data_IF_503941595490
#
_entry.id   IF_503941595490
#
_cell.length_a   1.000
_cell.length_b   1.000
_cell.length_c   1.000
_cell.angle_alpha   90.00
_cell.angle_beta   90.00
_cell.angle_gamma   90.00
#
_symmetry.space_group_name_H-M   'P 1'
#
loop_
_entity.id
_entity.type
_entity.pdbx_description
1 polymer ?
#
# COMPACT_ATOMS: atom_id res chain seq x y z
N UNK A 1 85.96 -54.47 -57.21
CA UNK A 1 84.03 -54.51 -57.35
C UNK A 1 83.84 -54.27 -55.57
N UNK A 2 84.07 -55.43 -54.70
CA UNK A 2 83.76 -55.01 -53.38
C UNK A 2 83.43 -53.76 -52.02
N UNK A 3 84.93 -52.93 -52.47
CA UNK A 3 85.03 -52.16 -51.62
C UNK A 3 84.51 -50.96 -52.25
N UNK A 4 84.42 -50.92 -53.24
CA UNK A 4 83.16 -49.70 -54.18
C UNK A 4 82.20 -49.92 -53.75
N UNK A 5 81.31 -51.10 -53.96
CA UNK A 5 80.11 -51.30 -53.70
C UNK A 5 79.93 -50.91 -51.97
N UNK A 6 80.78 -51.43 -51.13
CA UNK A 6 81.04 -50.99 -50.05
C UNK A 6 80.66 -49.49 -49.34
N UNK A 7 81.41 -48.65 -49.95
CA UNK A 7 81.62 -47.34 -50.18
C UNK A 7 80.38 -46.50 -50.57
N UNK A 8 79.41 -47.31 -51.16
CA UNK A 8 78.63 -46.97 -51.82
C UNK A 8 77.32 -46.94 -50.94
N UNK A 9 77.07 -48.34 -50.49
CA UNK A 9 76.35 -48.22 -49.75
C UNK A 9 76.52 -47.74 -48.23
N UNK A 10 77.66 -47.30 -47.89
CA UNK A 10 77.75 -46.47 -46.13
C UNK A 10 77.24 -44.90 -46.45
N UNK A 11 77.59 -44.93 -48.13
CA UNK A 11 76.59 -43.22 -48.28
C UNK A 11 75.24 -43.07 -48.47
N UNK A 12 74.71 -44.19 -49.11
CA UNK A 12 73.03 -44.47 -49.21
C UNK A 12 72.30 -44.98 -47.81
N UNK A 13 73.31 -45.30 -46.77
CA UNK A 13 72.91 -45.47 -45.31
C UNK A 13 73.16 -43.75 -44.29
N UNK A 14 74.47 -43.33 -44.82
CA UNK A 14 74.36 -41.69 -44.39
C UNK A 14 73.07 -41.03 -45.13
N UNK A 15 72.80 -40.72 -46.33
CA UNK A 15 72.07 -39.97 -46.59
C UNK A 15 70.45 -40.62 -46.23
N UNK A 16 69.95 -41.93 -46.00
CA UNK A 16 68.59 -42.51 -45.67
C UNK A 16 68.70 -42.20 -44.16
N UNK A 17 70.02 -42.27 -43.32
CA UNK A 17 70.58 -41.45 -41.83
C UNK A 17 69.65 -40.09 -41.85
N UNK A 18 70.33 -38.97 -42.55
CA UNK A 18 70.07 -38.03 -42.81
C UNK A 18 68.53 -37.33 -42.88
N UNK A 19 67.99 -38.32 -43.81
CA UNK A 19 66.13 -38.36 -44.19
C UNK A 19 65.38 -38.76 -43.10
N UNK A 20 65.85 -39.98 -42.54
CA UNK A 20 65.37 -40.32 -41.43
C UNK A 20 65.42 -38.96 -40.21
N UNK A 21 66.55 -38.57 -39.78
CA UNK A 21 66.54 -37.16 -39.06
C UNK A 21 65.30 -35.83 -39.19
N UNK A 22 65.19 -35.71 -40.19
CA UNK A 22 64.20 -34.60 -41.18
C UNK A 22 63.24 -35.17 -41.20
N UNK A 23 62.66 -36.23 -41.08
CA UNK A 23 61.47 -36.71 -40.89
C UNK A 23 60.91 -36.74 -39.27
N UNK A 24 62.08 -37.17 -38.74
CA UNK A 24 61.77 -37.16 -37.13
C UNK A 24 61.70 -35.62 -36.46
N UNK A 25 62.41 -34.94 -36.56
CA UNK A 25 61.96 -33.53 -36.46
C UNK A 25 60.93 -33.00 -37.03
N UNK A 26 60.43 -33.54 -37.98
CA UNK A 26 59.08 -33.19 -39.05
C UNK A 26 57.44 -33.52 -38.36
N UNK A 27 58.16 -35.48 -37.81
CA UNK A 27 56.93 -35.64 -37.20
C UNK A 27 56.57 -34.85 -35.21
N UNK A 28 57.97 -34.35 -34.88
CA UNK A 28 58.13 -33.50 -33.55
C UNK A 28 57.15 -32.44 -33.60
N UNK A 29 57.95 -31.79 -34.95
CA UNK A 29 56.58 -30.26 -35.01
C UNK A 29 55.03 -31.03 -35.63
N UNK A 30 54.94 -31.49 -35.94
CA UNK A 30 53.72 -31.91 -36.24
C UNK A 30 52.44 -32.56 -34.95
N UNK A 31 53.64 -33.23 -33.85
CA UNK A 31 52.90 -33.98 -32.59
C UNK A 31 52.80 -32.43 -32.18
N UNK A 32 53.33 -31.52 -31.81
CA UNK A 32 53.76 -30.14 -30.88
C UNK A 32 52.12 -29.76 -31.26
N UNK A 33 52.52 -29.07 -33.03
CA UNK A 33 50.91 -28.56 -33.61
C UNK A 33 49.48 -29.38 -32.94
N UNK A 34 49.54 -30.47 -32.96
CA UNK A 34 48.11 -31.65 -32.84
C UNK A 34 48.16 -31.15 -31.81
N UNK A 35 48.88 -30.97 -30.87
CA UNK A 35 48.57 -31.13 -29.44
C UNK A 35 48.09 -29.64 -28.90
N UNK A 36 48.60 -28.35 -29.60
CA UNK A 36 47.90 -26.65 -29.30
C UNK A 36 46.70 -27.29 -29.99
N UNK A 37 46.61 -27.57 -30.74
CA UNK A 37 45.29 -27.87 -31.52
C UNK A 37 44.02 -28.42 -30.46
N UNK A 38 44.56 -29.73 -30.24
CA UNK A 38 43.60 -30.21 -29.26
C UNK A 38 43.45 -29.48 -27.57
N UNK A 39 44.24 -28.90 -27.13
CA UNK A 39 44.41 -27.68 -26.52
C UNK A 39 43.33 -26.69 -26.28
N UNK A 40 43.46 -26.18 -27.99
CA UNK A 40 42.66 -25.01 -28.15
C UNK A 40 40.84 -25.54 -28.09
N UNK A 41 40.58 -26.72 -29.00
CA UNK A 41 39.45 -27.76 -28.93
C UNK A 41 38.82 -27.64 -27.71
N UNK A 42 39.32 -27.97 -26.73
CA UNK A 42 39.03 -28.18 -25.44
C UNK A 42 38.88 -27.51 -24.33
N UNK A 43 39.50 -26.03 -24.17
CA UNK A 43 39.14 -24.76 -24.23
C UNK A 43 37.86 -24.08 -24.73
N UNK A 44 37.75 -24.25 -25.93
CA UNK A 44 36.46 -24.20 -26.95
C UNK A 44 34.67 -25.01 -26.13
N UNK A 45 35.48 -26.57 -26.05
CA UNK A 45 34.31 -26.50 -25.15
C UNK A 45 34.22 -26.17 -23.91
N UNK A 46 35.00 -26.27 -23.20
CA UNK A 46 34.58 -25.69 -21.47
C UNK A 46 34.00 -24.19 -21.79
N UNK A 47 34.28 -23.55 -22.44
CA UNK A 47 33.83 -22.29 -22.92
C UNK A 47 32.09 -22.27 -22.99
N UNK A 48 31.97 -23.16 -24.29
CA UNK A 48 30.81 -23.68 -24.75
C UNK A 48 30.00 -23.94 -23.63
N UNK A 49 30.28 -24.87 -22.97
CA UNK A 49 29.97 -25.68 -21.68
C UNK A 49 29.32 -24.70 -20.48
N UNK A 50 30.60 -23.33 -20.38
CA UNK A 50 30.04 -22.73 -19.32
C UNK A 50 29.00 -21.66 -19.67
N UNK A 51 29.27 -21.37 -21.26
CA UNK A 51 28.21 -20.58 -21.64
C UNK A 51 27.07 -21.00 -21.69
N UNK A 52 26.74 -22.47 -22.19
CA UNK A 52 25.43 -23.01 -21.83
C UNK A 52 24.66 -22.77 -20.44
N UNK A 53 25.50 -23.20 -19.87
CA UNK A 53 24.67 -23.23 -18.23
C UNK A 53 24.80 -21.89 -17.51
N UNK A 54 24.87 -20.87 -18.19
CA UNK A 54 24.94 -19.32 -17.89
C UNK A 54 24.06 -19.20 -18.52
N UNK A 55 23.85 -19.37 -19.75
CA UNK A 55 22.43 -18.89 -20.70
C UNK A 55 21.20 -19.65 -19.67
N UNK A 56 20.97 -20.82 -19.39
CA UNK A 56 20.30 -21.51 -18.90
C UNK A 56 20.08 -21.23 -17.33
N UNK A 57 20.83 -20.45 -16.95
CA UNK A 57 20.62 -19.64 -15.11
C UNK A 57 20.03 -18.50 -15.65
N UNK A 58 20.15 -17.77 -16.33
CA UNK A 58 20.05 -16.08 -16.78
C UNK A 58 18.44 -16.39 -17.13
N UNK A 59 18.05 -17.76 -18.47
CA UNK A 59 16.86 -18.11 -18.65
C UNK A 59 15.97 -18.49 -17.46
N UNK A 60 16.53 -19.47 -16.53
CA UNK A 60 15.66 -19.49 -14.85
C UNK A 60 15.07 -18.11 -14.58
N UNK A 61 16.45 -17.03 -14.40
CA UNK A 61 16.46 -16.21 -13.60
C UNK A 61 15.40 -15.07 -14.70
N UNK A 62 15.12 -15.20 -15.30
CA UNK A 62 13.71 -14.13 -16.72
C UNK A 62 12.72 -15.05 -15.99
N UNK A 63 12.26 -16.19 -16.06
CA UNK A 63 10.93 -16.69 -15.48
C UNK A 63 10.59 -16.28 -14.02
N UNK A 64 11.71 -16.45 -13.15
CA UNK A 64 11.24 -15.95 -12.06
C UNK A 64 10.88 -14.85 -11.65
N UNK A 65 11.84 -13.56 -12.37
CA UNK A 65 11.51 -11.95 -12.34
C UNK A 65 9.96 -11.53 -13.15
N UNK A 66 9.62 -12.55 -14.07
CA UNK A 66 8.60 -12.46 -15.22
C UNK A 66 7.70 -12.66 -14.32
N UNK A 67 7.51 -13.81 -13.33
CA UNK A 67 6.29 -14.26 -12.24
C UNK A 67 5.97 -13.58 -11.57
N UNK A 68 7.26 -12.93 -10.75
CA UNK A 68 7.41 -12.01 -9.32
C UNK A 68 6.47 -10.65 -10.34
N UNK A 69 6.81 -9.94 -11.08
CA UNK A 69 6.43 -8.89 -11.94
C UNK A 69 4.92 -8.98 -12.09
N UNK A 70 4.28 -10.00 -12.84
CA UNK A 70 2.96 -11.06 -12.33
C UNK A 70 2.37 -10.85 -11.72
N UNK A 71 2.92 -11.17 -10.60
CA UNK A 71 2.36 -11.04 -8.91
C UNK A 71 2.25 -9.74 -8.81
N UNK A 72 3.34 -8.68 -8.71
CA UNK A 72 3.22 -7.38 -8.08
C UNK A 72 2.32 -6.86 -8.74
N UNK A 73 1.65 -6.62 -10.25
CA UNK A 73 0.45 -6.42 -11.48
C UNK A 73 -1.18 -6.69 -11.31
N UNK A 74 -0.97 -8.41 -10.33
CA UNK A 74 -2.18 -8.78 -9.54
C UNK A 74 -2.37 -7.98 -8.50
N UNK A 75 -1.33 -7.05 -7.87
CA UNK A 75 -1.65 -6.98 -6.66
C UNK A 75 -1.98 -5.46 -6.66
N UNK A 76 -1.00 -4.60 -7.57
CA UNK A 76 -1.23 -3.26 -7.78
C UNK A 76 -2.96 -3.23 -8.24
N UNK A 77 -3.52 -4.10 -9.04
CA UNK A 77 -5.12 -3.93 -9.76
C UNK A 77 -6.13 -4.54 -8.41
N UNK A 78 -5.53 -4.60 -7.17
CA UNK A 78 -6.14 -5.47 -5.83
C UNK A 78 -6.31 -3.93 -5.03
N UNK A 79 -5.12 -3.34 -5.23
CA UNK A 79 -4.98 -1.96 -4.46
C UNK A 79 -5.73 -1.13 -5.20
N UNK A 80 -5.83 -1.14 -6.54
CA UNK A 80 -6.41 0.07 -7.15
C UNK A 80 -7.87 0.08 -7.06
N UNK A 81 -8.50 -1.23 -6.43
CA UNK A 81 -10.25 -1.77 -6.87
C UNK A 81 -10.30 -1.09 -5.51
N UNK A 82 -9.06 -1.34 -4.47
CA UNK A 82 -9.84 -1.17 -2.84
C UNK A 82 -9.70 0.53 -2.87
N UNK A 83 -8.43 1.08 -3.48
CA UNK A 83 -8.67 2.65 -3.61
C UNK A 83 -10.11 3.46 -4.08
N UNK A 84 -10.26 2.77 -5.45
CA UNK A 84 -11.89 3.13 -6.14
C UNK A 84 -12.71 2.49 -4.70
N UNK A 85 -13.17 1.66 -4.32
CA UNK A 85 -14.09 1.76 -3.48
C UNK A 85 -14.32 2.41 -1.94
N UNK A 86 -12.77 2.84 -1.62
CA UNK A 86 -12.77 4.30 -0.52
C UNK A 86 -12.93 5.29 -1.14
N UNK A 87 -12.59 5.41 -2.03
CA UNK A 87 -13.69 6.87 -3.17
C UNK A 87 -14.83 6.56 -2.78
N UNK A 88 -15.24 6.09 -2.97
CA UNK A 88 -17.18 5.90 -3.02
C UNK A 88 -17.47 6.04 -1.83
N UNK A 89 -17.10 5.15 -0.57
CA UNK A 89 -17.66 4.97 0.44
C UNK A 89 -17.33 6.89 1.41
N UNK A 90 -15.67 7.24 1.00
CA UNK A 90 -15.86 8.82 1.11
C UNK A 90 -16.77 9.80 0.76
N UNK A 91 -17.35 9.42 -0.59
CA UNK A 91 -18.18 10.70 -1.36
C UNK A 91 -19.15 10.18 -0.59
N UNK A 92 -19.99 8.78 -0.24
CA UNK A 92 -20.94 8.92 0.34
C UNK A 92 -21.26 9.68 1.73
N UNK A 93 -19.96 9.55 2.45
CA UNK A 93 -20.07 10.12 3.97
C UNK A 93 -19.91 11.26 3.80
N UNK A 94 -19.23 12.00 2.39
CA UNK A 94 -19.37 13.69 2.47
C UNK A 94 -20.52 14.41 2.13
N UNK A 95 -21.68 13.13 1.06
CA UNK A 95 -22.94 13.48 0.99
C UNK A 95 -23.64 13.25 2.29
N UNK A 96 -23.73 12.63 3.02
CA UNK A 96 -24.64 12.55 4.48
C UNK A 96 -24.37 13.31 5.32
N UNK A 97 -22.96 13.63 5.43
CA UNK A 97 -22.50 14.96 5.99
C UNK A 97 -23.33 16.15 5.49
N UNK A 98 -23.34 16.63 4.48
CA UNK A 98 -23.88 17.65 3.95
C UNK A 98 -24.80 17.81 4.05
N UNK A 99 -26.05 16.52 4.20
CA UNK A 99 -27.15 16.29 3.95
C UNK A 99 -27.71 16.90 5.63
N UNK A 100 -27.21 15.87 6.93
CA UNK A 100 -26.96 15.93 8.17
C UNK A 100 -26.51 17.83 8.86
N UNK A 101 -25.95 18.71 7.67
CA UNK A 101 -25.51 19.90 7.81
C UNK A 101 -26.92 20.75 7.63
N UNK A 102 -27.72 20.74 6.14
CA UNK A 102 -28.97 21.17 6.45
C UNK A 102 -29.79 20.59 7.11
N UNK A 103 -29.68 19.53 7.21
CA UNK A 103 -30.65 19.45 8.75
C UNK A 103 -30.69 20.24 9.99
N UNK A 104 -29.66 20.07 10.70
CA UNK A 104 -29.25 20.75 11.47
C UNK A 104 -29.49 22.15 11.39
N UNK A 105 -28.55 22.68 10.46
CA UNK A 105 -29.43 24.29 10.41
C UNK A 105 -30.87 24.56 10.75
N UNK A 106 -31.85 23.49 9.78
CA UNK A 106 -33.00 24.20 9.73
C UNK A 106 -33.27 23.63 11.67
N UNK A 107 -32.91 23.24 11.67
CA UNK A 107 -33.36 22.61 13.56
C UNK A 107 -32.71 23.97 14.22
N UNK A 108 -31.71 24.24 13.76
CA UNK A 108 -31.33 25.70 15.00
C UNK A 108 -31.94 26.90 14.32
N UNK A 109 -32.72 26.78 12.98
CA UNK A 109 -33.09 28.14 13.07
C UNK A 109 -34.66 28.10 13.17
N UNK A 110 -34.97 26.93 13.79
CA UNK A 110 -36.74 26.43 14.06
C UNK A 110 -36.48 26.89 15.81
N UNK A 111 -34.96 26.37 15.93
CA UNK A 111 -35.03 27.32 17.67
C UNK A 111 -35.18 28.64 18.00
N UNK A 112 -34.07 29.15 17.14
CA UNK A 112 -33.98 30.33 17.63
C UNK A 112 -34.93 30.89 17.53
N UNK A 113 -36.05 30.48 16.52
CA UNK A 113 -37.82 31.06 16.17
C UNK A 113 -38.22 31.02 17.54
N UNK A 114 -38.01 29.49 18.06
CA UNK A 114 -38.74 29.62 19.19
C UNK A 114 -38.56 30.20 20.52
N UNK A 115 -37.25 30.18 20.67
CA UNK A 115 -36.88 30.97 21.53
C UNK A 115 -37.06 32.40 21.57
N UNK A 116 -37.06 33.13 20.34
CA UNK A 116 -37.73 35.02 20.62
C UNK A 116 -38.83 34.76 20.70
N UNK A 117 -39.60 33.70 20.63
CA UNK A 117 -41.30 33.53 20.46
C UNK A 117 -41.51 33.02 22.12
N UNK A 118 -40.78 32.32 22.74
CA UNK A 118 -40.67 31.99 24.36
C UNK A 118 -39.96 33.37 25.30
N UNK A 119 -39.20 34.04 24.67
CA UNK A 119 -38.91 35.11 25.21
C UNK A 119 -39.72 36.77 25.21
N UNK A 120 -40.16 36.58 24.44
CA UNK A 120 -41.78 37.74 23.84
C UNK A 120 -42.56 37.29 24.63
N UNK A 121 -43.32 36.14 25.11
CA UNK A 121 -44.17 35.61 25.87
C UNK A 121 -43.93 35.98 27.45
N UNK A 122 -42.56 35.29 27.74
CA UNK A 122 -41.93 35.86 28.96
C UNK A 122 -42.03 37.43 29.76
N UNK A 123 -41.76 37.84 28.81
CA UNK A 123 -42.08 39.25 28.67
C UNK A 123 -43.46 39.54 28.49
N UNK A 124 -44.23 39.63 27.84
CA UNK A 124 -45.57 40.19 27.83
C UNK A 124 -46.28 39.51 29.68
N UNK A 125 -45.96 38.20 29.75
CA UNK A 125 -46.23 37.70 30.89
C UNK A 125 -46.14 38.11 32.34
N UNK A 126 -44.60 39.00 32.37
CA UNK A 126 -44.30 40.22 33.23
C UNK A 126 -44.59 41.67 33.33
N UNK A 127 -45.36 41.69 32.42
CA UNK A 127 -45.62 43.19 31.68
C UNK A 127 -47.25 43.23 31.92
N UNK A 128 -47.91 41.57 32.26
CA UNK A 128 -49.30 41.36 32.55
C UNK A 128 -50.40 42.66 33.50
N UNK A 129 -50.35 43.64 33.72
CA UNK A 129 -50.98 44.22 34.30
C UNK A 129 -52.10 43.38 35.56
N UNK A 130 -52.57 42.67 34.53
CA UNK A 130 -53.78 41.41 35.40
C UNK A 130 -53.36 40.34 35.93
N UNK A 131 -52.18 39.77 35.76
CA UNK A 131 -51.80 38.67 36.18
C UNK A 131 -50.41 39.33 37.44
N UNK A 132 -50.29 40.78 37.52
CA UNK A 132 -49.73 41.45 38.68
C UNK A 132 -50.36 41.53 39.36
N UNK A 133 -51.99 42.16 39.18
CA UNK A 133 -52.91 42.75 39.99
C UNK A 133 -53.68 40.95 40.71
N UNK A 134 -53.78 40.29 39.85
CA UNK A 134 -54.27 38.92 40.31
C UNK A 134 -52.96 38.22 41.62
N UNK A 135 -51.65 38.44 41.17
CA UNK A 135 -50.85 38.28 41.80
C UNK A 135 -50.68 38.46 43.37
N UNK A 136 -51.41 40.20 43.25
CA UNK A 136 -51.83 41.09 44.36
C UNK A 136 -52.32 40.32 45.47
N UNK A 137 -53.70 40.26 44.54
CA UNK A 137 -55.29 39.84 45.21
C UNK A 137 -54.91 38.40 45.91
N UNK A 138 -54.45 37.29 45.55
CA UNK A 138 -53.78 36.26 46.38
C UNK A 138 -53.35 36.28 47.48
N UNK A 139 -52.08 37.23 47.08
CA UNK A 139 -51.56 37.48 48.64
C UNK A 139 -52.03 38.00 49.79
N UNK A 140 -52.81 38.93 49.29
CA UNK A 140 -53.64 39.68 50.19
C UNK A 140 -55.03 38.60 50.82
N UNK A 141 -55.58 38.05 50.08
CA UNK A 141 -56.51 36.76 50.55
C UNK A 141 -55.67 35.67 51.44
N UNK A 142 -54.26 35.18 51.18
CA UNK A 142 -53.41 34.62 51.76
C UNK A 142 -53.30 35.47 53.24
N UNK A 143 -52.94 36.63 52.92
CA UNK A 143 -52.69 37.28 54.10
C UNK A 143 -53.84 37.47 55.06
N UNK A 144 -55.19 37.38 54.66
CA UNK A 144 -56.67 37.53 55.44
C UNK A 144 -56.92 36.17 56.44
N UNK A 145 -56.27 35.22 55.44
CA UNK A 145 -56.39 33.60 56.01
C UNK A 145 -55.59 33.12 56.99
N UNK A 146 -54.15 33.66 56.95
CA UNK A 146 -53.00 33.57 58.18
C UNK A 146 -53.79 33.92 59.32
N UNK A 147 -53.39 33.50 60.22
CA UNK A 147 -53.07 33.41 61.62
C UNK A 147 -52.37 34.77 62.31
N UNK A 148 -53.28 35.92 62.72
CA UNK A 148 -52.19 36.98 63.03
C UNK A 148 -51.59 37.24 64.46
N UNK A 149 -51.36 35.44 65.11
CA UNK A 149 -50.53 35.58 66.37
C UNK A 149 -49.16 34.63 65.70
N UNK A 150 -49.31 33.37 65.35
CA UNK A 150 -48.14 32.26 64.82
C UNK A 150 -47.91 32.30 63.35
N UNK A 151 -48.44 33.08 62.54
CA UNK A 151 -48.56 33.70 60.90
C UNK A 151 -48.31 32.07 60.03
N UNK A 152 -48.42 30.99 60.77
CA UNK A 152 -48.28 29.55 59.70
C UNK A 152 -49.34 28.64 59.68
N UNK A 153 -50.59 29.43 60.78
CA UNK A 153 -51.77 28.34 60.53
C UNK A 153 -52.98 29.15 59.84
N UNK A 154 -53.85 28.75 59.09
CA UNK A 154 -54.85 29.33 58.03
C UNK A 154 -56.02 29.07 59.37
N UNK A 155 -56.87 30.48 59.56
CA UNK A 155 -57.97 30.73 60.26
C UNK A 155 -59.05 29.72 59.56
N UNK A 156 -59.38 29.00 60.36
CA UNK A 156 -60.59 28.08 59.43
C UNK A 156 -62.11 29.38 59.57
N UNK A 157 -62.52 29.03 58.00
CA UNK A 157 -63.39 29.91 57.77
C UNK A 157 -64.94 29.39 57.55
N UNK A 158 -66.05 29.32 58.06
CA UNK A 158 -67.03 28.86 57.96
C UNK A 158 -67.50 29.86 56.44
N UNK A 159 -68.20 29.07 55.44
CA UNK A 159 -69.20 29.56 54.29
C UNK A 159 -70.30 29.56 54.60
N UNK A 160 -70.70 30.20 55.51
CA UNK A 160 -72.53 30.19 55.13
C UNK A 160 -73.03 30.50 53.66
N UNK A 161 -74.49 29.54 53.37
CA UNK A 161 -74.78 30.05 52.02
C UNK A 161 -75.95 31.18 51.99
#
# INVERSE_FOLDING_TARGET
ALHLETRSLYRNLQQASALMDLYNQKIVFLEDQLKAWSDWVGKLQEDGWQQSVSLSNYQRKLVDVNGDAQKLLQSLDGIQAKVGSSRLEVADVLIELEKERFSKKRTEDGLEVMSRKASSLRAKAFESAVLVKLRHEVKEYRGILKCGICHDRQKEVVVTK
#
